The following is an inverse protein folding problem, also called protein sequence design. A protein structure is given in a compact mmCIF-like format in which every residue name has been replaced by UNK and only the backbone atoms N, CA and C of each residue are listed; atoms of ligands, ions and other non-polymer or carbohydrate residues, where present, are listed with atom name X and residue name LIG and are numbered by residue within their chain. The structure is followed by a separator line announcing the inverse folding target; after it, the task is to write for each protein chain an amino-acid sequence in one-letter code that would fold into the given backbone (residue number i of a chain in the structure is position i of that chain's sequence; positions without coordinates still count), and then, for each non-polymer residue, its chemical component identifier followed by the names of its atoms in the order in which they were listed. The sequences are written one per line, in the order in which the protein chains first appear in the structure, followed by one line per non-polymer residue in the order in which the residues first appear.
data_IF_146452983085
#
_entry.id   IF_146452983085
#
_cell.length_a   1.000
_cell.length_b   1.000
_cell.length_c   1.000
_cell.angle_alpha   90.00
_cell.angle_beta   90.00
_cell.angle_gamma   90.00
#
_symmetry.space_group_name_H-M   'P 1'
#
loop_
_entity.id
_entity.type
_entity.pdbx_description
1 polymer ?
#
# COMPACT_ATOMS: atom_id res chain seq x y z
N UNK A 1 3.23 10.34 -19.94
CA UNK A 1 3.02 9.09 -18.55
C UNK A 1 4.18 10.41 -17.74
N UNK A 2 3.88 10.67 -16.48
CA UNK A 2 4.72 11.74 -15.81
C UNK A 2 4.82 11.00 -14.25
N UNK A 3 6.58 11.38 -14.46
CA UNK A 3 7.94 10.88 -13.28
C UNK A 3 6.72 11.11 -12.06
N UNK A 4 6.38 10.20 -10.97
CA UNK A 4 5.19 9.79 -9.80
C UNK A 4 6.67 10.14 -8.58
N UNK A 5 7.80 9.58 -8.91
CA UNK A 5 8.91 9.52 -7.85
C UNK A 5 9.81 8.11 -8.04
N UNK A 6 10.33 7.48 -6.74
CA UNK A 6 11.14 6.77 -6.78
C UNK A 6 10.76 5.80 -5.59
N UNK A 7 10.56 4.44 -5.95
CA UNK A 7 9.89 3.34 -5.42
C UNK A 7 11.22 2.80 -4.21
N UNK A 8 10.95 2.16 -3.20
CA UNK A 8 11.93 1.61 -2.38
C UNK A 8 10.58 0.28 -1.86
N UNK A 9 10.18 -1.59 -1.41
CA UNK A 9 9.63 -1.60 -0.91
C UNK A 9 10.29 -2.65 -0.11
N UNK A 10 9.49 -2.91 1.31
CA UNK A 10 9.78 -4.15 1.88
C UNK A 10 8.75 -4.56 2.14
N UNK A 11 9.03 -6.22 2.38
CA UNK A 11 7.88 -6.94 2.59
C UNK A 11 8.76 -8.03 3.85
N UNK A 12 7.41 -7.97 4.89
CA UNK A 12 7.25 -8.69 6.14
C UNK A 12 6.33 -9.21 6.38
N UNK A 13 5.95 -10.64 7.02
CA UNK A 13 4.99 -10.88 8.17
C UNK A 13 5.26 -10.75 9.14
N UNK A 14 3.55 -10.90 10.22
CA UNK A 14 3.56 -10.50 11.24
C UNK A 14 2.55 -11.51 11.84
N UNK A 15 2.58 -12.31 12.91
CA UNK A 15 2.09 -13.60 14.16
C UNK A 15 1.32 -13.24 15.25
N UNK A 16 2.10 -12.13 15.72
CA UNK A 16 1.49 -11.72 17.12
C UNK A 16 0.13 -11.42 17.32
N UNK A 17 -1.05 -11.89 18.00
CA UNK A 17 -2.48 -11.81 17.41
C UNK A 17 -2.71 -9.90 18.04
N UNK A 18 -2.13 -9.99 19.13
CA UNK A 18 -2.13 -8.34 19.76
C UNK A 18 -1.72 -7.08 19.17
N UNK A 19 -0.43 -7.70 18.08
CA UNK A 19 -0.12 -7.02 17.08
C UNK A 19 -1.16 -6.28 15.96
N UNK A 20 -1.69 -7.50 15.39
CA UNK A 20 -2.51 -7.93 14.72
C UNK A 20 -3.69 -6.77 14.85
N UNK A 21 -4.40 -7.34 16.07
CA UNK A 21 -5.76 -6.39 16.73
C UNK A 21 -5.33 -4.96 16.50
N UNK A 22 -3.72 -4.55 16.67
CA UNK A 22 -3.29 -2.98 16.56
C UNK A 22 -3.06 -2.55 15.47
N UNK A 23 -3.02 -3.48 14.53
CA UNK A 23 -1.97 -3.01 13.47
C UNK A 23 -1.92 -1.85 12.75
N UNK A 24 -3.52 -1.00 12.71
CA UNK A 24 -3.82 0.25 12.48
C UNK A 24 -3.17 1.06 13.04
N UNK A 25 -3.10 1.00 14.34
CA UNK A 25 -3.13 2.01 15.27
C UNK A 25 -0.85 2.03 14.97
N UNK A 26 -0.99 0.49 15.35
CA UNK A 26 0.73 0.88 14.74
C UNK A 26 1.17 1.53 13.58
N UNK A 27 0.33 0.99 12.64
CA UNK A 27 1.42 1.88 11.35
C UNK A 27 1.12 3.08 11.56
N UNK A 28 0.09 3.86 12.01
CA UNK A 28 -0.29 4.76 12.31
C UNK A 28 1.15 5.98 12.90
N UNK A 29 1.47 5.21 13.95
CA UNK A 29 2.30 5.58 15.03
C UNK A 29 3.48 5.74 14.20
N UNK A 30 3.80 4.63 13.88
CA UNK A 30 5.53 4.54 13.02
C UNK A 30 5.63 5.88 11.30
N UNK A 31 4.10 6.01 11.00
CA UNK A 31 3.92 7.18 10.54
C UNK A 31 4.22 8.13 11.00
N UNK A 32 3.83 8.29 12.47
CA UNK A 32 3.92 9.46 12.91
C UNK A 32 5.73 9.58 13.50
N UNK A 33 6.33 8.49 13.73
CA UNK A 33 7.39 8.38 14.56
C UNK A 33 8.84 8.62 13.21
N UNK A 34 7.99 8.20 12.22
CA UNK A 34 9.49 8.28 10.87
C UNK A 34 9.14 9.88 10.68
N UNK A 35 7.98 10.74 10.59
CA UNK A 35 8.12 11.95 10.42
C UNK A 35 9.06 12.70 11.84
N UNK A 36 8.75 12.66 12.74
CA UNK A 36 9.73 12.86 13.45
C UNK A 36 11.46 12.51 13.66
N UNK A 37 11.30 11.42 12.86
CA UNK A 37 12.96 11.23 12.66
C UNK A 37 13.61 11.75 12.20
N UNK A 38 13.21 11.60 10.50
CA UNK A 38 13.12 12.82 9.72
C UNK A 38 13.55 14.40 10.09
N UNK A 39 13.02 14.47 10.69
CA UNK A 39 12.73 16.25 11.26
C UNK A 39 12.49 17.43 9.69
N UNK A 40 13.85 18.33 10.14
CA UNK A 40 13.28 19.36 8.81
C UNK A 40 14.64 18.29 7.55
N UNK A 41 15.27 17.50 7.61
CA UNK A 41 16.02 16.75 6.60
C UNK A 41 15.23 16.18 5.32
N UNK A 42 13.92 15.83 5.54
CA UNK A 42 13.00 15.48 4.48
C UNK A 42 11.70 15.57 4.88
N UNK A 43 11.49 16.64 3.46
CA UNK A 43 9.86 17.11 3.90
C UNK A 43 9.08 15.83 3.87
N UNK A 44 8.22 16.08 4.40
CA UNK A 44 6.88 15.06 4.57
C UNK A 44 6.21 15.39 3.11
N UNK A 45 6.35 16.44 2.27
CA UNK A 45 6.02 16.40 0.59
C UNK A 45 6.65 15.79 -0.46
N UNK A 46 7.78 15.16 0.74
CA UNK A 46 8.88 14.28 -0.80
C UNK A 46 8.88 13.18 -0.73
N UNK A 47 8.14 12.92 0.02
CA UNK A 47 7.61 11.46 0.31
C UNK A 47 6.30 10.50 0.53
N UNK A 48 6.28 9.53 0.04
CA UNK A 48 4.73 8.57 0.81
C UNK A 48 5.08 7.34 1.41
N UNK A 49 3.96 7.01 2.13
CA UNK A 49 4.49 5.61 2.80
C UNK A 49 3.17 4.78 3.12
N UNK A 50 2.82 3.92 2.22
CA UNK A 50 1.80 2.86 1.97
C UNK A 50 2.16 1.56 2.88
N UNK A 51 1.00 1.13 3.80
CA UNK A 51 1.31 -0.29 3.80
C UNK A 51 -0.26 -1.11 3.66
N UNK A 52 0.31 -2.19 2.63
CA UNK A 52 -0.93 -3.18 2.33
C UNK A 52 -0.84 -4.45 3.30
N UNK A 53 -1.94 -4.72 4.19
CA UNK A 53 -1.80 -5.64 4.93
C UNK A 53 -2.75 -7.10 4.34
N UNK A 54 -1.73 -7.68 3.64
CA UNK A 54 -2.18 -8.96 3.09
C UNK A 54 -2.97 -10.14 4.29
N UNK A 55 -4.24 -10.41 4.02
CA UNK A 55 -4.86 -11.33 5.17
C UNK A 55 -5.94 -10.38 5.80
N UNK A 56 -5.67 -9.03 6.04
CA UNK A 56 -6.59 -8.03 6.19
C UNK A 56 -7.56 -7.95 5.32
N UNK A 57 -6.99 -6.62 4.73
CA UNK A 57 -7.64 -5.77 3.84
C UNK A 57 -7.12 -4.93 2.27
N UNK A 58 -5.96 -5.67 2.05
CA UNK A 58 -4.89 -4.95 1.37
C UNK A 58 -5.71 -5.14 -0.19
N UNK A 59 -6.67 -5.88 -1.18
CA UNK A 59 -7.31 -5.56 -2.19
C UNK A 59 -8.42 -4.65 -1.95
N UNK A 60 -9.34 -5.10 -1.44
CA UNK A 60 -10.71 -4.39 -1.21
C UNK A 60 -10.90 -3.02 -0.26
N UNK A 61 -10.02 -3.16 0.50
CA UNK A 61 -9.43 -2.14 1.55
C UNK A 61 -10.57 -1.55 2.99
N UNK A 62 -11.02 -0.55 2.67
CA UNK A 62 -12.45 -0.60 3.85
C UNK A 62 -13.56 -1.42 3.22
N UNK A 63 -13.88 -1.55 2.20
CA UNK A 63 -15.42 -2.29 1.84
C UNK A 63 -15.09 -3.88 2.01
N UNK A 64 -13.63 -4.66 2.88
CA UNK A 64 -13.84 -5.84 2.97
C UNK A 64 -15.16 -6.32 3.94
N UNK A 65 -15.53 -7.38 3.70
CA UNK A 65 -16.87 -7.65 4.20
C UNK A 65 -16.17 -8.73 5.37
N UNK A 66 -15.17 -9.37 5.50
CA UNK A 66 -15.01 -10.23 6.56
C UNK A 66 -13.76 -9.72 8.04
N UNK A 67 -14.07 -9.27 8.66
CA UNK A 67 -13.35 -8.30 9.30
C UNK A 67 -13.17 -9.71 10.80
N UNK A 68 -12.93 -11.08 10.36
CA UNK A 68 -12.02 -12.02 11.19
C UNK A 68 -10.99 -11.77 11.21
N UNK A 69 -10.13 -11.44 12.63
CA UNK A 69 -8.39 -11.67 12.64
C UNK A 69 -8.09 -12.51 11.83
N UNK A 70 -7.31 -12.46 10.88
CA UNK A 70 -6.11 -13.96 10.46
C UNK A 70 -5.18 -13.91 11.76
N UNK A 71 -4.73 -15.41 11.51
CA UNK A 71 -3.83 -15.96 12.39
C UNK A 71 -1.99 -15.35 12.24
N UNK A 72 -2.10 -14.68 10.83
CA UNK A 72 -0.48 -14.23 10.18
C UNK A 72 -1.07 -13.46 9.04
N UNK A 73 -0.13 -12.52 8.96
CA UNK A 73 -0.48 -11.30 7.65
C UNK A 73 0.44 -10.88 7.21
N UNK A 74 0.77 -11.07 6.08
CA UNK A 74 1.64 -9.94 5.46
C UNK A 74 1.34 -8.76 5.27
N UNK A 75 2.71 -8.20 5.23
CA UNK A 75 2.72 -6.49 5.47
C UNK A 75 3.29 -5.92 3.96
N UNK A 76 3.55 -5.20 3.41
CA UNK A 76 3.81 -4.94 1.95
C UNK A 76 4.36 -3.41 2.29
N UNK A 77 5.35 -2.97 2.89
CA UNK A 77 5.78 -1.34 3.03
C UNK A 77 6.12 -0.69 1.47
N UNK A 78 5.37 0.29 0.80
CA UNK A 78 5.82 0.68 -0.40
C UNK A 78 6.23 2.06 0.02
N UNK A 79 7.18 2.62 -0.26
CA UNK A 79 7.70 4.11 -0.23
C UNK A 79 7.73 4.22 -1.18
N UNK A 80 7.44 5.73 -1.88
CA UNK A 80 7.69 6.57 -2.94
C UNK A 80 7.90 7.79 -2.16
N UNK A 81 9.42 7.83 -2.82
CA UNK A 81 9.80 9.35 -2.30
C UNK A 81 10.84 10.15 -4.00
N UNK A 82 10.61 11.47 -3.93
CA UNK A 82 10.80 12.36 -4.34
C UNK A 82 12.63 11.89 -5.76
N UNK A 83 13.54 11.14 -4.60
CA UNK A 83 14.69 10.59 -5.24
C UNK A 83 14.96 9.22 -4.65
N UNK A 84 15.85 8.35 -5.32
CA UNK A 84 15.81 6.63 -4.89
C UNK A 84 16.33 6.98 -3.52
N UNK A 85 17.57 8.01 -2.93
CA UNK A 85 17.74 8.08 -1.88
C UNK A 85 16.98 8.21 -0.35
N UNK A 86 15.81 9.45 -0.61
CA UNK A 86 14.83 9.70 0.06
C UNK A 86 13.85 8.26 0.30
N UNK A 87 13.70 7.69 -0.48
CA UNK A 87 12.71 6.56 -0.99
C UNK A 87 13.79 5.19 -0.18
N UNK A 88 14.71 5.08 -0.19
CA UNK A 88 15.54 4.44 0.61
C UNK A 88 15.55 4.70 2.38
N UNK A 89 16.08 5.68 2.42
CA UNK A 89 15.63 6.33 3.52
C UNK A 89 14.96 6.07 4.22
N UNK A 90 13.75 6.67 3.96
CA UNK A 90 12.50 6.43 4.61
C UNK A 90 11.90 4.87 4.56
N UNK A 91 12.34 4.04 3.90
CA UNK A 91 12.12 2.49 3.58
C UNK A 91 12.82 2.19 4.91
N UNK A 92 14.08 2.44 5.24
CA UNK A 92 14.77 1.84 5.97
C UNK A 92 14.31 1.96 7.42
N UNK A 93 13.95 3.57 7.86
CA UNK A 93 13.62 3.96 8.80
C UNK A 93 12.31 3.61 9.18
N UNK A 94 11.62 3.78 8.19
CA UNK A 94 10.16 3.08 8.54
C UNK A 94 10.05 1.14 9.16
N UNK A 95 10.67 0.90 8.21
CA UNK A 95 11.06 -1.02 8.68
C UNK A 95 11.52 -0.85 9.99
N UNK A 96 12.27 -0.11 10.35
CA UNK A 96 13.18 -0.17 11.74
C UNK A 96 12.35 0.22 12.61
N UNK A 97 11.50 1.08 12.66
CA UNK A 97 10.33 1.60 13.27
C UNK A 97 9.56 0.26 13.67
N UNK A 98 8.91 -0.17 12.50
CA UNK A 98 7.98 -1.50 13.11
C UNK A 98 8.11 -2.55 13.53
N UNK A 99 9.47 -2.49 13.46
CA UNK A 99 10.35 -3.72 14.26
C UNK A 99 10.34 -3.45 16.07
N UNK A 100 10.51 -2.23 15.79
CA UNK A 100 11.25 -1.98 17.67
C UNK A 100 10.00 -0.73 17.63
N UNK A 101 8.68 -0.61 17.69
CA UNK A 101 7.44 0.28 17.57
C UNK A 101 7.09 -0.40 18.95
N UNK A 102 6.87 -0.08 19.85
CA UNK A 102 6.02 -0.37 21.24
C UNK A 102 4.19 0.11 21.16
N UNK A 103 3.65 -0.96 21.43
CA UNK A 103 2.50 -1.09 21.70
C UNK A 103 1.57 -1.72 22.72
N UNK A 104 0.43 -1.83 23.31
CA UNK A 104 -0.15 -1.91 24.22
C UNK A 104 -0.02 -3.72 23.92
N UNK A 105 0.17 -4.63 25.60
CA UNK A 105 0.18 -5.74 25.34
C UNK A 105 0.91 -6.59 24.85
N UNK A 106 2.51 -5.65 24.15
CA UNK A 106 3.46 -6.13 23.32
C UNK A 106 4.54 -6.87 24.57
N UNK A 107 4.27 -8.05 23.92
CA UNK A 107 4.89 -9.27 25.14
C UNK A 107 6.65 -9.69 24.50
N UNK A 108 7.00 -8.63 23.68
CA UNK A 108 8.62 -8.86 23.12
C UNK A 108 9.22 -7.06 23.35
N UNK A 109 10.36 -7.09 23.30
CA UNK A 109 10.72 -5.97 23.14
C UNK A 109 11.61 -5.81 21.85
N UNK A 110 11.81 -6.57 20.80
CA UNK A 110 11.51 -5.96 19.71
C UNK A 110 11.20 -7.09 18.56
N UNK A 111 11.50 -7.13 17.28
CA UNK A 111 11.16 -8.33 16.49
C UNK A 111 9.76 -8.50 15.70
N UNK A 112 8.81 -7.45 16.25
CA UNK A 112 7.67 -7.56 16.10
C UNK A 112 7.24 -8.10 14.41
N UNK A 113 8.05 -8.28 13.56
CA UNK A 113 8.17 -8.22 11.93
C UNK A 113 8.94 -9.41 11.72
N UNK A 114 8.62 -10.40 10.64
CA UNK A 114 9.80 -11.29 9.81
C UNK A 114 9.67 -10.62 8.67
N UNK A 115 11.03 -10.48 8.38
CA UNK A 115 11.51 -10.49 6.63
C UNK A 115 11.82 -11.87 5.69
N UNK A 116 11.36 -12.29 4.77
CA UNK A 116 11.80 -13.57 4.36
C UNK A 116 12.83 -12.71 3.23
N UNK A 117 13.39 -11.81 3.54
CA UNK A 117 14.27 -11.34 2.49
C UNK A 117 15.56 -10.61 3.04
N UNK A 118 17.07 -10.97 2.47
CA UNK A 118 17.94 -10.22 2.95
C UNK A 118 18.98 -9.74 1.89
N UNK A 119 19.01 -8.46 1.23
CA UNK A 119 18.67 -7.42 1.78
C UNK A 119 16.87 -7.26 2.03
N UNK A 120 16.32 -6.67 2.89
CA UNK A 120 15.01 -6.40 3.57
C UNK A 120 14.33 -5.45 2.70
N UNK A 121 15.03 -4.46 2.38
CA UNK A 121 14.76 -3.23 1.70
C UNK A 121 15.07 -3.92 0.26
N UNK A 122 14.69 -3.31 -0.73
CA UNK A 122 14.25 -3.69 -2.02
C UNK A 122 14.22 -2.55 -2.86
N UNK A 123 14.98 -1.46 -3.73
CA UNK A 123 14.83 -0.37 -4.57
C UNK A 123 14.08 -0.45 -5.68
N UNK A 124 13.07 -0.14 -6.35
CA UNK A 124 12.08 -0.26 -7.36
C UNK A 124 12.92 0.28 -8.59
N UNK A 125 12.93 1.44 -7.96
CA UNK A 125 13.27 2.50 -9.14
C UNK A 125 11.68 3.26 -9.20
N UNK A 126 12.52 4.13 -10.52
CA UNK A 126 11.12 5.25 -11.12
C UNK A 126 9.99 4.57 -11.17
N UNK A 127 8.84 5.58 -10.54
CA UNK A 127 7.69 4.76 -11.01
C UNK A 127 6.86 6.21 -11.29
N UNK A 128 5.97 5.92 -12.17
CA UNK A 128 5.28 7.08 -13.18
C UNK A 128 3.64 6.80 -12.52
N UNK A 129 2.85 8.20 -13.28
CA UNK A 129 1.40 8.10 -12.81
C UNK A 129 1.00 7.81 -14.63
N UNK A 130 0.10 6.80 -14.14
CA UNK A 130 -0.59 6.40 -15.83
C UNK A 130 -1.94 7.88 -15.36
N UNK A 131 -1.92 8.15 -16.41
CA UNK A 131 -3.06 8.97 -16.58
C UNK A 131 -3.86 8.66 -17.92
N UNK A 132 -5.15 8.23 -17.67
CA UNK A 132 -6.05 8.20 -18.99
C UNK A 132 -6.87 9.32 -18.66
N UNK A 133 -6.28 10.15 -20.06
CA UNK A 133 -7.46 10.98 -20.19
C UNK A 133 -8.70 10.13 -21.15
N UNK A 134 -9.94 10.57 -20.68
CA UNK A 134 -10.84 10.07 -21.21
C UNK A 134 -12.16 11.01 -21.58
N UNK A 135 -11.74 11.79 -21.86
CA UNK A 135 -12.39 13.22 -22.35
C UNK A 135 -12.75 12.56 -23.71
N UNK A 136 -13.29 12.18 -23.93
CA UNK A 136 -13.76 12.04 -25.73
C UNK A 136 -14.86 13.08 -25.98
N UNK A 137 -14.38 13.93 -26.40
CA UNK A 137 -15.67 14.87 -26.89
C UNK A 137 -16.88 14.31 -27.66
N UNK A 138 -18.36 14.35 -27.18
CA UNK A 138 -18.83 13.63 -27.80
C UNK A 138 -20.20 14.73 -28.30
N UNK A 139 -20.50 14.25 -29.38
CA UNK A 139 -21.65 15.39 -29.39
C UNK A 139 -23.20 15.25 -28.96
N UNK A 140 -22.80 13.46 -28.15
CA UNK A 140 -24.50 12.75 -28.33
C UNK A 140 -23.59 11.73 -26.96
N UNK A 141 -24.07 11.31 -25.71
CA UNK A 141 -23.74 10.32 -24.94
C UNK A 141 -24.48 8.76 -25.16
N UNK A 142 -24.87 8.60 -26.43
CA UNK A 142 -25.15 7.67 -26.90
C UNK A 142 -24.42 7.15 -28.31
N UNK A 143 -23.51 7.94 -28.79
CA UNK A 143 -22.74 7.73 -29.88
C UNK A 143 -21.60 6.70 -29.59
N UNK A 144 -20.82 7.04 -28.13
CA UNK A 144 -20.01 6.02 -28.10
C UNK A 144 -20.56 3.88 -27.46
N UNK A 145 -22.04 4.29 -27.75
CA UNK A 145 -22.41 2.77 -27.51
C UNK A 145 -23.59 2.36 -28.16
N UNK A 146 -23.39 1.64 -28.77
CA UNK A 146 -24.15 0.87 -30.54
C UNK A 146 -25.19 -0.24 -29.45
N UNK A 147 -26.45 -0.41 -29.21
CA UNK A 147 -27.00 -1.89 -29.22
C UNK A 147 -27.56 -1.95 -30.26
N UNK A 148 -27.48 -3.38 -30.74
CA UNK A 148 -28.27 -3.97 -31.98
C UNK A 148 -28.63 -5.05 -31.23
N UNK A 149 -30.04 -5.62 -31.23
CA UNK A 149 -31.22 -6.35 -31.04
C UNK A 149 -31.39 -7.48 -32.09
N UNK A 150 -30.72 -8.41 -32.00
CA UNK A 150 -30.82 -9.52 -32.97
C UNK A 150 -31.99 -10.49 -32.40
N UNK A 151 -33.06 -10.69 -33.35
CA UNK A 151 -34.20 -11.38 -33.53
C UNK A 151 -33.77 -12.81 -33.53
N UNK A 152 -33.60 -13.80 -32.81
CA UNK A 152 -33.08 -15.00 -32.91
C UNK A 152 -34.40 -15.76 -32.80
N UNK A 153 -34.97 -16.49 -33.91
CA UNK A 153 -35.68 -17.69 -33.90
C UNK A 153 -36.41 -17.20 -35.38
N UNK A 154 -37.22 -18.16 -36.04
CA UNK A 154 -38.21 -17.97 -36.78
C UNK A 154 -39.05 -19.22 -36.28
N UNK A 155 -39.96 -19.14 -35.47
CA UNK A 155 -41.21 -20.15 -35.57
C UNK A 155 -41.65 -20.72 -36.66
N UNK A 156 -40.91 -21.92 -37.34
CA UNK A 156 -41.63 -22.58 -38.45
C UNK A 156 -42.97 -23.34 -38.16
N UNK A 157 -44.03 -23.00 -38.21
CA UNK A 157 -45.54 -23.58 -38.57
C UNK A 157 -46.04 -23.01 -39.79
#
# INVERSE_FOLDING_TARGET
VKLAGYRTISICGARDITMIQNINKILNDVKGSVKENLGNRVSPADYSILFRKYGIDAVEGEIEILKDLPHEIGIVLDVVGKTQEIANTVCAITRSNLLHIDYFGRKTTAGNIAFPYSPSDIPVGPVFNFNIYHLVEVEDLSETSNINFVKVGTMNG
#
